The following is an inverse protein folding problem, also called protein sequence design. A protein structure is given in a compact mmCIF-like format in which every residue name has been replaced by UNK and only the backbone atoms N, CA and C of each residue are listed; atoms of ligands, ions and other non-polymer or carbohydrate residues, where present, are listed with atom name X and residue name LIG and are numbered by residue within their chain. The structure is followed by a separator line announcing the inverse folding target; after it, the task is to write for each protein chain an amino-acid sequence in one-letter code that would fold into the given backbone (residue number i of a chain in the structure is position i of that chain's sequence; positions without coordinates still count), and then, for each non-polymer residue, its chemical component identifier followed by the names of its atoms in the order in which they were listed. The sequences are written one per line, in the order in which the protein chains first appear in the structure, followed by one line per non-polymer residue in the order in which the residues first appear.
data_IF_325221688869
#
_entry.id   IF_325221688869
#
_cell.length_a   1.000
_cell.length_b   1.000
_cell.length_c   1.000
_cell.angle_alpha   90.00
_cell.angle_beta   90.00
_cell.angle_gamma   90.00
#
_symmetry.space_group_name_H-M   'P 1'
#
loop_
_entity.id
_entity.type
_entity.pdbx_description
1 polymer ?
#
# COMPACT_ATOMS: atom_id res chain seq x y z
N UNK A 1 1.13 -32.51 27.07
CA UNK A 1 0.00 -30.99 26.54
C UNK A 1 0.12 -30.83 25.39
N UNK A 2 -0.70 -30.68 24.47
CA UNK A 2 -1.10 -30.65 23.19
C UNK A 2 -1.02 -28.69 22.99
N UNK A 3 -0.73 -28.37 22.28
CA UNK A 3 -0.30 -27.06 21.79
C UNK A 3 -1.49 -26.93 21.44
N UNK A 4 -2.72 -26.71 21.29
CA UNK A 4 -3.88 -26.15 19.87
C UNK A 4 -3.20 -24.84 19.49
N UNK A 5 -2.68 -24.94 18.07
CA UNK A 5 -2.56 -24.14 17.38
C UNK A 5 -3.62 -23.75 16.63
N UNK A 6 -3.96 -22.44 17.03
CA UNK A 6 -5.14 -21.66 16.28
C UNK A 6 -4.42 -21.21 15.13
N UNK A 7 -5.34 -21.88 14.06
CA UNK A 7 -4.56 -21.39 12.95
C UNK A 7 -5.35 -20.11 12.63
N UNK A 8 -4.47 -18.78 12.06
CA UNK A 8 -4.47 -17.52 12.30
C UNK A 8 -5.25 -17.58 10.85
N UNK A 9 -5.90 -16.40 10.79
CA UNK A 9 -7.04 -16.15 10.28
C UNK A 9 -6.64 -14.91 9.26
N UNK A 10 -5.95 -15.48 8.05
CA UNK A 10 -4.94 -14.29 6.96
C UNK A 10 -6.49 -13.87 6.13
N UNK A 11 -6.32 -13.01 6.06
CA UNK A 11 -7.03 -11.98 4.79
C UNK A 11 -6.09 -11.66 4.10
N UNK A 12 -6.70 -11.52 2.37
CA UNK A 12 -6.25 -10.77 1.75
C UNK A 12 -6.84 -9.94 0.74
N UNK A 13 -6.51 -8.46 0.91
CA UNK A 13 -7.08 -7.66 -0.17
C UNK A 13 -6.56 -7.52 -1.47
N UNK A 14 -7.23 -7.02 -2.56
CA UNK A 14 -7.05 -6.75 -3.80
C UNK A 14 -7.65 -5.24 -3.92
N UNK A 15 -7.05 -3.43 -3.33
CA UNK A 15 -7.55 -2.97 -3.71
C UNK A 15 -7.88 -2.42 -5.45
N UNK A 16 -8.81 -2.86 -6.11
CA UNK A 16 -9.20 -2.21 -7.33
C UNK A 16 -9.63 -0.90 -7.48
N UNK A 17 -9.34 -0.29 -8.02
CA UNK A 17 -9.64 1.18 -8.32
C UNK A 17 -10.05 1.29 -9.65
N UNK A 18 -10.84 0.54 -9.98
CA UNK A 18 -11.54 1.26 -11.03
C UNK A 18 -13.23 1.65 -10.92
N UNK A 19 -13.36 2.73 -11.83
CA UNK A 19 -14.85 3.57 -11.36
C UNK A 19 -15.58 2.63 -12.15
N UNK A 20 -14.94 2.69 -13.12
CA UNK A 20 -15.82 2.09 -14.40
C UNK A 20 -15.57 0.56 -14.75
N UNK A 21 -16.03 -0.27 -13.92
CA UNK A 21 -16.07 -1.80 -14.30
C UNK A 21 -16.77 -2.11 -15.11
N UNK A 22 -16.76 -1.44 -16.83
CA UNK A 22 -17.02 -2.16 -17.75
C UNK A 22 -16.29 -3.76 -17.93
N UNK A 23 -15.38 -4.57 -17.08
CA UNK A 23 -14.86 -5.58 -17.25
C UNK A 23 -15.87 -6.36 -16.46
N UNK A 24 -15.75 -7.74 -16.24
CA UNK A 24 -16.27 -8.61 -15.68
C UNK A 24 -15.46 -8.87 -14.39
N UNK A 25 -14.60 -7.74 -13.85
CA UNK A 25 -13.84 -8.01 -12.69
C UNK A 25 -14.94 -8.69 -11.73
N UNK A 26 -15.65 -7.76 -10.74
CA UNK A 26 -16.88 -8.31 -10.09
C UNK A 26 -16.88 -10.00 -10.07
N UNK A 27 -17.58 -10.08 -11.60
CA UNK A 27 -18.27 -11.15 -11.92
C UNK A 27 -16.94 -12.32 -12.10
N UNK A 28 -15.94 -12.16 -12.35
CA UNK A 28 -14.79 -12.90 -12.29
C UNK A 28 -14.46 -13.04 -10.71
N UNK A 29 -14.14 -11.85 -9.96
CA UNK A 29 -14.00 -12.24 -8.56
C UNK A 29 -15.33 -12.76 -7.82
N UNK A 30 -16.46 -13.18 -7.61
CA UNK A 30 -17.63 -13.72 -7.21
C UNK A 30 -17.35 -14.85 -7.61
N UNK A 31 -17.16 -15.24 -8.77
CA UNK A 31 -16.93 -16.70 -9.35
C UNK A 31 -15.78 -17.16 -8.74
N UNK A 32 -14.30 -16.79 -8.22
CA UNK A 32 -13.72 -18.21 -7.32
C UNK A 32 -14.12 -17.91 -6.08
N UNK A 33 -15.26 -17.47 -5.44
CA UNK A 33 -15.44 -17.14 -4.43
C UNK A 33 -14.70 -16.11 -3.46
N UNK A 34 -14.37 -14.71 -4.29
CA UNK A 34 -14.11 -14.02 -3.35
C UNK A 34 -15.20 -13.03 -2.64
N UNK A 35 -14.89 -12.79 -1.88
CA UNK A 35 -15.78 -11.55 -0.82
C UNK A 35 -15.48 -10.11 -1.76
N UNK A 36 -16.49 -9.00 -2.57
CA UNK A 36 -16.66 -8.26 -3.53
C UNK A 36 -16.96 -7.24 -2.00
N UNK A 37 -16.30 -6.30 -1.99
CA UNK A 37 -16.79 -5.12 -1.23
C UNK A 37 -16.75 -3.38 -2.55
N UNK A 38 -17.91 -3.57 -3.04
CA UNK A 38 -18.06 -2.20 -3.65
C UNK A 38 -17.76 -0.75 -3.35
N UNK A 39 -17.20 0.09 -3.82
CA UNK A 39 -17.36 1.83 -3.45
C UNK A 39 -18.88 2.46 -4.17
N UNK A 40 -19.37 3.19 -3.09
CA UNK A 40 -20.17 3.93 -4.13
C UNK A 40 -19.63 4.75 -5.71
N UNK A 41 -20.51 4.78 -6.46
CA UNK A 41 -20.19 4.99 -7.70
C UNK A 41 -20.18 6.69 -7.46
N UNK A 42 -20.77 7.41 -6.91
CA UNK A 42 -20.43 8.66 -6.81
C UNK A 42 -19.32 9.21 -6.19
N UNK A 43 -18.49 8.33 -5.62
CA UNK A 43 -17.16 9.14 -4.82
C UNK A 43 -15.91 8.90 -6.07
N UNK A 44 -15.30 9.63 -6.04
CA UNK A 44 -14.38 9.66 -7.34
C UNK A 44 -13.51 8.16 -6.60
N UNK A 45 -13.33 7.40 -7.62
CA UNK A 45 -12.08 6.36 -7.21
C UNK A 45 -10.90 6.53 -6.60
N UNK A 46 -10.22 5.97 -5.88
CA UNK A 46 -9.36 6.48 -4.71
C UNK A 46 -8.84 5.31 -3.80
N UNK A 47 -7.06 4.97 -4.42
CA UNK A 47 -6.78 3.47 -3.93
C UNK A 47 -7.11 3.57 -2.19
N UNK A 48 -6.74 4.88 -1.45
CA UNK A 48 -7.05 4.80 0.20
C UNK A 48 -8.56 4.18 0.34
N UNK A 49 -9.53 4.66 -0.21
CA UNK A 49 -10.84 4.24 -0.13
C UNK A 49 -11.42 3.29 0.13
N UNK A 50 -10.36 2.26 -1.23
CA UNK A 50 -10.52 0.88 -1.25
C UNK A 50 -9.58 0.11 -0.31
N UNK A 51 -8.80 0.49 0.17
CA UNK A 51 -8.48 0.01 1.35
C UNK A 51 -8.69 0.13 2.63
N UNK A 52 -9.13 1.36 3.04
CA UNK A 52 -9.91 1.31 4.14
C UNK A 52 -11.10 0.56 4.89
N UNK A 53 -11.75 0.43 3.61
CA UNK A 53 -12.94 -0.16 3.32
C UNK A 53 -12.39 -1.95 3.32
N UNK A 54 -11.67 -2.04 2.67
CA UNK A 54 -10.90 -3.67 3.06
C UNK A 54 -10.64 -3.85 4.44
N UNK A 55 -9.60 -2.83 4.87
CA UNK A 55 -9.85 -3.32 6.20
C UNK A 55 -10.62 -3.33 7.18
N UNK A 56 -11.20 -2.23 7.11
CA UNK A 56 -12.75 -2.54 7.98
C UNK A 56 -13.76 -3.40 7.88
N UNK A 57 -13.45 -4.12 6.62
CA UNK A 57 -14.30 -5.55 6.44
C UNK A 57 -13.25 -6.54 7.16
N UNK A 58 -12.08 -6.59 6.78
CA UNK A 58 -10.99 -7.92 7.63
C UNK A 58 -10.83 -7.84 8.81
N UNK A 59 -11.13 -6.56 9.57
CA UNK A 59 -11.32 -6.43 11.17
C UNK A 59 -12.80 -6.84 11.55
N UNK A 60 -13.32 -6.56 10.70
CA UNK A 60 -14.93 -6.84 11.26
C UNK A 60 -15.24 -8.23 11.18
N UNK A 61 -14.61 -9.50 10.94
CA UNK A 61 -14.47 -10.70 10.54
C UNK A 61 -13.61 -11.31 10.98
N UNK A 62 -12.49 -10.29 12.24
CA UNK A 62 -11.49 -11.04 12.51
C UNK A 62 -10.17 -11.40 12.40
N UNK A 63 -9.89 -10.79 11.49
CA UNK A 63 -8.74 -11.06 10.98
C UNK A 63 -7.78 -10.95 11.66
N UNK A 64 -6.76 -12.01 12.17
CA UNK A 64 -5.52 -11.87 12.55
C UNK A 64 -4.36 -11.28 12.19
N UNK A 65 -3.89 -11.42 10.96
CA UNK A 65 -3.16 -10.93 9.62
C UNK A 65 -4.34 -10.50 8.55
N UNK A 66 -3.73 -9.21 7.73
CA UNK A 66 -4.21 -8.36 6.60
C UNK A 66 -3.29 -8.44 5.80
N UNK A 67 -3.29 -8.84 4.75
CA UNK A 67 -2.27 -8.45 3.30
C UNK A 67 -2.90 -7.79 2.40
N UNK A 68 -2.19 -6.46 1.85
CA UNK A 68 -2.68 -6.14 0.70
C UNK A 68 -1.45 -6.49 -0.46
N UNK A 69 -2.16 -6.38 -1.83
CA UNK A 69 -1.64 -6.96 -2.91
C UNK A 69 -2.09 -6.25 -4.20
N UNK A 70 -1.53 -5.60 -5.03
CA UNK A 70 -1.67 -5.03 -6.29
C UNK A 70 -2.45 -5.61 -6.96
N UNK A 71 -3.87 -5.09 -7.33
CA UNK A 71 -4.77 -5.89 -8.32
C UNK A 71 -4.19 -6.34 -9.85
N UNK A 72 -3.76 -5.55 -9.97
CA UNK A 72 -3.10 -5.48 -11.62
C UNK A 72 -1.52 -6.15 -11.46
N UNK A 73 -1.12 -7.51 -10.53
CA UNK A 73 -0.12 -8.31 -10.67
C UNK A 73 -0.42 -9.26 -12.09
N UNK A 74 0.69 -9.16 -12.64
CA UNK A 74 0.31 -10.19 -13.72
C UNK A 74 0.69 -12.03 -13.13
N UNK A 75 1.93 -12.16 -12.56
CA UNK A 75 2.43 -13.27 -12.12
C UNK A 75 2.48 -13.36 -10.78
N UNK A 76 1.44 -13.16 -10.12
CA UNK A 76 1.62 -13.43 -8.58
C UNK A 76 1.28 -15.20 -8.44
N UNK A 77 2.15 -15.26 -7.21
CA UNK A 77 2.29 -16.73 -6.96
C UNK A 77 1.62 -16.85 -5.58
N UNK A 78 1.15 -18.49 -4.79
CA UNK A 78 1.47 -18.52 -3.78
C UNK A 78 2.52 -17.40 -2.89
N UNK A 79 3.59 -18.29 -3.36
CA UNK A 79 4.82 -17.87 -2.49
C UNK A 79 4.83 -16.44 -1.93
N UNK A 80 4.09 -15.42 -3.06
CA UNK A 80 4.55 -13.91 -2.56
C UNK A 80 3.65 -13.77 -1.42
N UNK A 81 2.41 -14.74 -0.34
CA UNK A 81 1.64 -14.68 0.54
C UNK A 81 2.14 -15.13 1.20
N UNK A 82 2.63 -16.59 1.29
CA UNK A 82 3.16 -16.99 2.29
C UNK A 82 4.91 -16.42 2.64
N UNK A 83 5.63 -16.12 1.98
CA UNK A 83 6.62 -15.27 2.36
C UNK A 83 6.65 -14.14 2.94
N UNK A 84 5.20 -12.99 2.45
CA UNK A 84 4.89 -11.68 3.31
C UNK A 84 4.38 -12.22 4.72
N UNK A 85 3.07 -12.94 4.84
CA UNK A 85 3.01 -13.62 6.07
C UNK A 85 3.27 -13.95 7.16
N UNK A 86 4.63 -15.04 6.77
CA UNK A 86 6.11 -15.09 7.45
C UNK A 86 7.37 -14.45 7.95
N UNK A 87 7.23 -13.17 7.04
CA UNK A 87 7.62 -11.67 7.46
C UNK A 87 6.96 -11.41 8.54
N UNK A 88 5.68 -11.08 8.39
CA UNK A 88 4.94 -10.54 9.73
C UNK A 88 5.15 -11.31 10.95
N UNK A 89 5.79 -12.91 10.85
CA UNK A 89 5.93 -13.01 12.29
C UNK A 89 6.69 -12.36 13.17
N UNK A 90 7.79 -12.27 12.19
CA UNK A 90 9.09 -11.60 12.93
C UNK A 90 9.50 -9.98 12.80
N UNK A 91 8.40 -9.47 12.51
CA UNK A 91 7.72 -7.90 12.37
C UNK A 91 7.13 -7.65 12.75
N UNK A 92 6.58 -6.22 12.70
CA UNK A 92 5.37 -5.48 12.60
C UNK A 92 4.50 -5.50 11.32
N UNK A 93 5.19 -4.99 10.44
CA UNK A 93 4.94 -4.85 9.00
C UNK A 93 6.16 -5.42 8.08
N UNK A 94 5.76 -6.27 7.31
CA UNK A 94 6.30 -6.89 5.97
C UNK A 94 5.59 -6.03 4.53
N UNK A 95 6.58 -5.56 3.79
CA UNK A 95 6.24 -5.23 2.93
C UNK A 95 7.14 -5.78 1.51
N UNK A 96 6.90 -5.85 0.33
CA UNK A 96 7.08 -6.65 -0.68
C UNK A 96 8.27 -5.48 -1.30
N UNK A 97 9.72 -6.40 -1.66
CA UNK A 97 10.05 -5.93 -2.94
C UNK A 97 10.15 -6.44 -3.71
N UNK A 98 10.92 -5.78 -5.04
CA UNK A 98 10.60 -7.04 -6.36
C UNK A 98 11.53 -6.33 -7.33
N UNK A 99 12.25 -6.35 -8.16
CA UNK A 99 12.91 -6.28 -9.55
C UNK A 99 11.71 -5.72 -10.12
N UNK A 100 12.02 -4.45 -10.73
CA UNK A 100 11.05 -4.10 -11.87
C UNK A 100 11.76 -3.86 -13.38
N UNK A 101 10.75 -3.79 -14.40
CA UNK A 101 11.70 -2.76 -15.93
C UNK A 101 12.52 -1.79 -15.16
N UNK A 102 13.65 -1.37 -16.16
CA UNK A 102 14.47 0.08 -15.72
C UNK A 102 13.46 0.89 -15.73
N UNK A 103 12.52 1.23 -17.14
CA UNK A 103 11.95 2.35 -17.34
C UNK A 103 10.74 2.25 -16.05
N UNK A 104 10.16 1.31 -15.38
CA UNK A 104 8.89 1.25 -14.30
C UNK A 104 9.47 2.42 -13.40
N UNK A 105 8.61 2.35 -12.25
CA UNK A 105 8.52 3.21 -10.93
C UNK A 105 8.81 4.67 -10.93
N UNK A 106 8.81 5.42 -11.93
CA UNK A 106 9.11 7.09 -11.95
C UNK A 106 9.04 7.91 -10.98
N UNK A 107 7.50 7.42 -10.39
CA UNK A 107 7.44 7.67 -9.51
C UNK A 107 8.49 8.08 -7.82
N UNK A 108 8.04 6.32 -7.43
CA UNK A 108 9.00 5.76 -6.71
C UNK A 108 10.66 6.43 -7.27
N UNK A 109 11.40 6.27 -8.12
CA UNK A 109 12.47 7.14 -8.45
C UNK A 109 13.07 8.13 -8.28
N UNK A 110 11.74 9.08 -8.79
CA UNK A 110 12.26 10.56 -9.18
C UNK A 110 11.70 11.37 -7.81
N UNK A 111 10.30 10.94 -7.08
CA UNK A 111 10.12 11.61 -6.50
C UNK A 111 10.33 10.74 -4.63
N UNK A 112 9.58 9.51 -4.49
CA UNK A 112 9.01 8.85 -3.09
C UNK A 112 10.59 8.57 -2.70
N UNK A 113 11.53 8.08 -3.45
CA UNK A 113 12.93 7.83 -2.74
C UNK A 113 13.71 9.14 -2.26
N UNK A 114 14.14 10.04 -3.51
CA UNK A 114 14.49 11.45 -3.07
C UNK A 114 14.03 12.57 -1.97
N UNK A 115 12.41 12.06 -1.88
CA UNK A 115 12.15 12.93 -0.43
C UNK A 115 12.21 12.37 0.80
N UNK A 116 11.94 10.69 0.56
CA UNK A 116 12.10 9.98 2.01
C UNK A 116 13.92 10.32 2.45
N UNK A 117 14.34 10.50 1.44
CA UNK A 117 16.00 10.36 1.78
C UNK A 117 16.11 12.21 2.72
N UNK A 118 15.35 13.10 1.92
CA UNK A 118 15.25 13.85 2.65
C UNK A 118 14.75 14.39 4.06
N UNK A 119 13.46 13.89 3.64
CA UNK A 119 12.57 14.00 5.08
C UNK A 119 12.46 12.69 6.33
N UNK A 120 12.88 11.46 5.95
CA UNK A 120 12.68 10.66 6.74
C UNK A 120 14.03 9.44 6.32
N UNK A 121 15.02 10.21 6.90
CA UNK A 121 16.36 9.70 6.42
C UNK A 121 16.76 8.50 6.58
N UNK A 122 15.75 7.70 8.27
CA UNK A 122 15.29 6.60 8.62
C UNK A 122 15.04 5.43 7.61
N UNK A 123 14.33 5.80 6.67
CA UNK A 123 13.51 5.22 5.69
C UNK A 123 14.32 4.94 4.27
N UNK A 124 15.70 6.01 4.61
CA UNK A 124 16.15 5.95 2.89
C UNK A 124 16.59 4.49 2.74
N UNK A 125 16.46 3.30 3.25
CA UNK A 125 17.01 2.06 3.03
C UNK A 125 15.88 1.08 2.77
N UNK A 126 14.61 1.69 2.51
CA UNK A 126 13.96 1.15 1.97
C UNK A 126 13.56 1.10 0.43
N UNK A 127 13.66 -0.42 -0.39
CA UNK A 127 13.42 -0.53 -1.87
C UNK A 127 12.55 0.32 -2.89
N UNK A 128 11.56 -0.35 -2.03
CA UNK A 128 9.78 0.11 -2.88
C UNK A 128 9.35 1.04 -1.88
N UNK A 129 9.24 2.03 -1.44
CA UNK A 129 8.56 2.73 -0.57
C UNK A 129 7.13 3.45 -0.87
N UNK A 130 6.77 2.61 -2.06
CA UNK A 130 5.12 2.56 -2.93
C UNK A 130 4.75 1.13 -3.05
N UNK A 131 5.30 0.37 -2.75
CA UNK A 131 4.93 -1.12 -2.24
C UNK A 131 3.46 -0.61 -2.30
N UNK A 132 2.63 -1.55 -2.83
CA UNK A 132 1.18 -1.97 -2.46
C UNK A 132 1.15 -3.19 -2.07
N UNK A 133 1.93 -4.29 -1.90
CA UNK A 133 2.16 -5.74 -1.07
C UNK A 133 2.91 -5.36 0.00
N UNK A 134 1.81 -5.51 1.10
CA UNK A 134 1.82 -4.86 2.36
C UNK A 134 0.94 -5.90 3.21
N UNK A 135 1.81 -6.88 4.45
CA UNK A 135 1.36 -7.17 5.22
C UNK A 135 1.96 -6.82 7.15
N UNK A 136 0.72 -7.01 7.69
CA UNK A 136 0.88 -6.22 8.45
C UNK A 136 0.07 -7.05 9.83
N UNK A 137 0.07 -7.54 11.08
CA UNK A 137 -0.98 -8.01 12.23
C UNK A 137 -2.07 -6.57 11.92
N UNK A 138 -3.37 -7.60 12.45
CA UNK A 138 -4.54 -6.53 12.70
C UNK A 138 -4.59 -5.60 13.38
N UNK A 139 -3.42 -5.21 14.39
CA UNK A 139 -3.78 -4.59 15.36
C UNK A 139 -2.57 -2.99 14.98
N UNK A 140 -1.83 -3.43 14.27
CA UNK A 140 -0.72 -2.68 13.34
C UNK A 140 -1.90 -1.24 12.51
N UNK A 141 -2.57 -2.09 11.58
CA UNK A 141 -3.87 -1.67 11.00
C UNK A 141 -4.83 -0.83 11.66
N UNK A 142 -5.28 -1.33 12.73
CA UNK A 142 -6.23 -0.91 13.62
C UNK A 142 -5.57 0.51 14.08
N UNK A 143 -4.49 0.32 14.59
CA UNK A 143 -3.72 1.98 15.05
C UNK A 143 -3.43 3.07 13.81
N UNK A 144 -3.04 2.43 12.60
CA UNK A 144 -3.12 3.26 11.65
C UNK A 144 -4.09 4.06 11.29
N UNK A 145 -5.00 3.45 11.13
CA UNK A 145 -6.90 3.62 11.16
C UNK A 145 -7.01 4.32 11.17
N UNK A 146 -6.73 4.63 12.74
CA UNK A 146 -6.98 5.80 13.60
C UNK A 146 -6.63 6.81 13.04
N UNK A 147 -5.41 7.21 12.77
CA UNK A 147 -4.27 8.44 12.42
C UNK A 147 -5.21 9.02 10.90
N UNK A 148 -6.14 8.31 10.34
CA UNK A 148 -6.71 9.16 9.28
C UNK A 148 -6.34 8.76 8.04
N UNK A 149 -5.86 8.05 7.61
CA UNK A 149 -5.27 7.67 6.40
C UNK A 149 -5.84 8.35 5.24
N UNK A 150 -5.20 9.08 3.93
CA UNK A 150 -5.14 9.44 3.33
C UNK A 150 -5.91 8.73 2.16
N UNK A 151 -6.97 9.44 1.16
CA UNK A 151 -8.06 8.38 0.06
C UNK A 151 -7.48 8.41 -0.89
N UNK A 152 -6.76 9.07 -1.75
CA UNK A 152 -6.13 8.78 -2.92
C UNK A 152 -4.46 8.01 -2.68
N UNK A 153 -3.65 7.97 -3.78
CA UNK A 153 -2.80 7.38 -3.86
C UNK A 153 -1.38 7.29 -3.36
N UNK A 154 -1.48 8.36 -2.54
CA UNK A 154 -0.62 8.31 -1.11
C UNK A 154 -0.21 7.47 0.19
N UNK A 155 -1.65 6.59 0.05
CA UNK A 155 -1.99 6.07 0.92
C UNK A 155 -0.68 4.82 1.24
N UNK A 156 0.17 4.34 0.43
CA UNK A 156 1.07 3.07 0.63
C UNK A 156 2.39 3.88 1.04
N UNK A 157 2.40 5.25 1.02
CA UNK A 157 3.78 5.71 1.54
C UNK A 157 3.23 5.86 2.78
N UNK A 158 2.01 6.75 3.12
CA UNK A 158 1.74 7.20 4.70
C UNK A 158 1.86 5.91 5.23
N UNK A 159 1.27 4.84 4.58
CA UNK A 159 1.40 3.70 6.12
C UNK A 159 2.76 3.42 6.11
N UNK A 160 3.59 3.43 5.10
CA UNK A 160 5.36 3.39 5.37
C UNK A 160 5.67 4.05 6.78
N UNK A 161 5.38 5.57 6.28
CA UNK A 161 6.07 6.47 7.27
C UNK A 161 5.26 6.56 8.74
N UNK A 162 3.98 6.28 8.74
CA UNK A 162 3.45 6.17 10.23
C UNK A 162 3.44 5.07 10.91
N UNK A 163 3.44 4.02 10.12
CA UNK A 163 4.48 2.36 10.79
C UNK A 163 5.59 3.08 11.15
N UNK A 164 6.74 3.32 10.77
CA UNK A 164 8.02 3.61 11.19
C UNK A 164 7.44 5.35 12.66
N UNK A 165 7.28 5.98 12.25
CA UNK A 165 7.02 7.09 13.08
C UNK A 165 6.48 6.61 14.32
N UNK A 166 4.99 5.45 14.36
CA UNK A 166 4.98 4.68 15.27
C UNK A 166 5.72 3.53 16.11
N UNK A 167 6.88 3.54 15.58
CA UNK A 167 8.16 2.56 16.26
C UNK A 167 8.07 1.11 15.78
N UNK A 168 6.99 0.97 14.72
CA UNK A 168 6.81 -0.06 14.55
C UNK A 168 7.91 -1.14 13.56
N UNK A 169 8.37 -2.44 13.94
CA UNK A 169 9.45 -2.74 12.79
C UNK A 169 8.92 -3.43 11.33
N UNK A 170 9.72 -2.44 10.26
CA UNK A 170 9.17 -3.14 9.04
C UNK A 170 10.21 -3.44 8.42
N UNK A 171 10.04 -4.46 7.57
CA UNK A 171 10.72 -5.46 7.47
C UNK A 171 10.53 -5.29 5.56
N UNK A 172 11.46 -5.24 4.71
CA UNK A 172 11.27 -5.55 3.28
C UNK A 172 11.34 -7.25 2.76
N UNK A 173 10.38 -7.37 2.17
CA UNK A 173 10.67 -9.32 1.84
C UNK A 173 10.81 -9.31 -0.07
N UNK A 174 11.75 -9.64 -0.33
CA UNK A 174 12.15 -10.05 -1.95
C UNK A 174 11.00 -10.90 -2.29
N UNK A 175 10.39 -10.43 -3.53
CA UNK A 175 9.30 -11.22 -4.17
C UNK A 175 9.51 -11.46 -5.38
N UNK A 176 10.88 -11.51 -5.67
CA UNK A 176 11.30 -12.09 -7.44
C UNK A 176 11.06 -10.61 -8.45
N UNK A 177 10.77 -11.24 -9.51
CA UNK A 177 10.03 -10.11 -10.69
C UNK A 177 8.97 -9.71 -10.55
N UNK A 178 8.45 -8.51 -10.22
CA UNK A 178 7.12 -7.71 -10.69
C UNK A 178 6.82 -7.30 -12.34
N UNK A 179 5.67 -8.19 -12.88
CA UNK A 179 4.78 -7.92 -13.70
C UNK A 179 4.09 -7.23 -13.72
N UNK A 180 3.67 -6.54 -13.87
CA UNK A 180 2.28 -5.40 -13.93
C UNK A 180 1.76 -4.95 -15.21
N UNK A 181 0.71 -4.03 -14.73
CA UNK A 181 0.72 -3.40 -16.05
C UNK A 181 1.50 -1.83 -16.15
N UNK A 182 2.28 -1.72 -17.01
CA UNK A 182 3.43 -0.44 -16.95
C UNK A 182 2.63 0.63 -17.07
N UNK A 183 3.82 1.66 -16.88
CA UNK A 183 4.07 2.66 -17.73
C UNK A 183 3.76 3.08 -19.13
N UNK A 184 4.26 2.02 -19.75
CA UNK A 184 3.97 1.88 -21.13
C UNK A 184 2.42 1.85 -21.83
N UNK A 185 1.37 1.48 -20.47
CA UNK A 185 -0.06 0.68 -21.09
C UNK A 185 -0.38 1.85 -20.80
N UNK A 186 0.38 3.05 -20.12
CA UNK A 186 -0.42 4.64 -19.65
C UNK A 186 -0.17 5.49 -20.64
N UNK A 187 0.75 5.07 -21.55
CA UNK A 187 1.02 6.58 -22.78
C UNK A 187 -0.17 7.25 -22.96
N UNK A 188 -0.93 7.13 -22.81
CA UNK A 188 -2.28 7.91 -23.49
C UNK A 188 -3.22 8.66 -22.35
N UNK A 189 -2.58 8.30 -20.92
CA UNK A 189 -2.88 9.14 -19.44
C UNK A 189 -1.93 9.58 -18.68
N UNK A 190 -1.26 10.06 -19.64
CA UNK A 190 -0.05 11.22 -18.66
C UNK A 190 -0.88 11.92 -17.35
N UNK A 191 -1.87 12.51 -17.09
CA UNK A 191 -2.41 13.04 -16.35
C UNK A 191 -2.89 11.83 -14.99
N UNK A 192 -2.95 10.98 -15.07
CA UNK A 192 -3.09 9.71 -14.15
C UNK A 192 -2.07 9.89 -13.74
N UNK A 193 -0.70 9.61 -13.92
CA UNK A 193 0.54 9.58 -13.41
C UNK A 193 1.27 11.03 -12.65
N UNK A 194 1.05 11.71 -13.87
CA UNK A 194 0.93 13.49 -12.49
C UNK A 194 0.52 13.49 -11.21
N UNK A 195 -1.34 12.99 -11.91
CA UNK A 195 -2.31 13.29 -10.11
C UNK A 195 -1.49 11.94 -9.05
N UNK A 196 -0.73 10.72 -9.52
CA UNK A 196 -0.36 9.65 -8.17
C UNK A 196 0.81 10.27 -7.96
N UNK A 197 1.68 11.08 -8.67
CA UNK A 197 2.93 11.85 -7.94
C UNK A 197 2.71 12.59 -7.33
N UNK A 198 1.96 13.82 -7.95
CA UNK A 198 1.10 15.12 -6.48
C UNK A 198 0.85 14.65 -5.40
N UNK A 199 -0.03 13.11 -5.50
CA UNK A 199 -0.61 12.81 -4.63
C UNK A 199 0.27 12.01 -3.37
N UNK A 200 1.28 11.54 -4.23
CA UNK A 200 2.55 10.87 -3.03
C UNK A 200 3.09 12.17 -2.46
N UNK A 201 3.76 13.05 -3.50
CA UNK A 201 4.41 14.64 -3.06
C UNK A 201 3.73 15.25 -1.49
N UNK A 202 2.49 15.29 -1.90
CA UNK A 202 1.81 16.02 -1.23
C UNK A 202 1.61 15.13 -0.06
N UNK A 203 1.42 14.42 0.02
CA UNK A 203 1.59 13.21 1.37
C UNK A 203 2.58 13.51 2.20
N UNK A 204 3.75 12.69 1.34
CA UNK A 204 5.32 13.10 1.97
C UNK A 204 5.48 14.24 2.84
N UNK A 205 5.48 15.47 2.08
CA UNK A 205 5.60 17.04 2.40
C UNK A 205 4.49 17.42 3.56
N UNK A 206 3.03 17.11 3.93
CA UNK A 206 1.98 16.95 4.64
C UNK A 206 2.62 15.88 5.76
N UNK A 207 3.08 14.98 5.88
CA UNK A 207 3.60 13.93 6.75
C UNK A 207 4.77 14.70 7.22
N UNK A 208 6.27 15.17 6.94
CA UNK A 208 7.06 15.75 6.84
C UNK A 208 6.98 17.04 8.31
N UNK A 209 5.63 17.82 7.75
CA UNK A 209 5.16 19.10 8.56
C UNK A 209 4.66 18.27 9.84
N UNK A 210 3.85 17.56 9.83
CA UNK A 210 3.37 16.70 10.86
C UNK A 210 4.32 15.81 11.89
N UNK A 211 5.29 15.40 11.34
CA UNK A 211 6.15 15.08 12.19
C UNK A 211 7.55 16.34 12.81
N UNK A 212 6.98 17.42 12.12
CA UNK A 212 8.22 18.44 12.80
C UNK A 212 9.53 18.63 11.53
N UNK A 213 9.22 17.87 10.68
CA UNK A 213 10.43 17.80 9.66
C UNK A 213 10.91 18.33 8.78
N UNK A 214 9.86 19.29 8.50
CA UNK A 214 9.53 21.13 7.96
C UNK A 214 8.65 22.20 8.68
N UNK A 215 9.30 23.67 8.32
CA UNK A 215 8.36 24.38 8.99
C UNK A 215 7.81 24.96 7.93
N UNK A 216 5.89 24.61 7.25
CA UNK A 216 5.27 25.21 6.16
C UNK A 216 5.55 26.38 6.71
N UNK A 217 5.22 27.44 7.86
CA UNK A 217 5.11 28.85 8.21
C UNK A 217 6.19 29.57 7.99
N UNK A 218 7.84 29.04 8.16
CA UNK A 218 8.38 30.20 7.98
C UNK A 218 9.52 29.63 7.19
N UNK A 219 9.30 28.71 6.41
CA UNK A 219 10.50 29.17 5.49
C UNK A 219 9.60 29.76 3.98
N UNK A 220 8.38 29.90 3.45
CA UNK A 220 7.97 30.51 2.12
C UNK A 220 8.18 32.31 2.68
N UNK A 221 9.44 32.62 2.54
CA UNK A 221 9.32 33.88 2.54
C UNK A 221 9.78 33.99 0.91
N UNK A 222 8.62 34.26 -0.15
CA UNK A 222 8.59 34.81 -1.31
C UNK A 222 8.91 36.32 -1.64
#
# INVERSE_FOLDING_TARGET
MSRQTSSQKIVVIFPAVDAYLSDATVEKAKKVGARVIQQDHRMFPAKGIAMKKGLHEAISINADIILFLDADIKNLTPEWIDNLVDGCTNCDMARGYYQRHTRDAAVTKLIAKPMIHIFFPELSHIEQPLSGEVCARTEVWKNLLEKNPPDGWGIDIWFLIEAAMSGYQIKEIFLGNKEHTSFEDYREDVGKLAKMAEQVEFTIIKEASRHGRINLHNDVKI
#
